data_IF_411773028191
#
_entry.id   IF_411773028191
#
_cell.length_a   1.000
_cell.length_b   1.000
_cell.length_c   1.000
_cell.angle_alpha   90.00
_cell.angle_beta   90.00
_cell.angle_gamma   90.00
#
_symmetry.space_group_name_H-M   'P 1'
#
loop_
_entity.id
_entity.type
_entity.pdbx_description
1 polymer ?
#
# COMPACT_ATOMS: atom_id res chain seq x y z
N UNK A 1 -15.88 28.12 -18.75
CA UNK A 1 -15.01 26.87 -18.40
C UNK A 1 -14.81 26.72 -16.71
N UNK A 2 -14.80 25.49 -16.19
CA UNK A 2 -14.44 24.76 -15.10
C UNK A 2 -14.79 23.64 -14.85
N UNK A 3 -13.68 22.79 -15.18
CA UNK A 3 -13.58 21.72 -14.43
C UNK A 3 -12.88 21.56 -13.20
N UNK A 4 -12.98 21.22 -11.92
CA UNK A 4 -11.67 21.42 -11.05
C UNK A 4 -10.88 19.34 -11.40
N UNK A 5 -10.27 19.47 -11.90
CA UNK A 5 -9.48 18.07 -11.95
C UNK A 5 -8.59 17.86 -10.68
N UNK A 6 -8.86 18.33 -9.30
CA UNK A 6 -8.68 18.06 -8.24
C UNK A 6 -9.29 16.58 -7.57
N UNK A 7 -8.74 15.79 -8.56
CA UNK A 7 -9.20 14.23 -8.05
C UNK A 7 -8.16 14.23 -7.01
N UNK A 8 -9.01 14.13 -5.42
CA UNK A 8 -8.20 13.70 -4.24
C UNK A 8 -7.53 12.85 -4.59
N UNK A 9 -6.07 13.42 -3.88
CA UNK A 9 -5.26 12.09 -3.56
C UNK A 9 -5.09 11.55 -1.84
N UNK A 10 -6.56 11.45 -1.66
CA UNK A 10 -6.68 11.06 -0.06
C UNK A 10 -6.27 9.65 0.31
N UNK A 11 -5.01 9.46 0.60
CA UNK A 11 -4.82 8.66 1.38
C UNK A 11 -4.81 9.47 3.01
N UNK A 12 -6.10 8.61 3.39
CA UNK A 12 -6.68 8.83 4.21
C UNK A 12 -6.09 7.79 5.68
N UNK A 13 -5.21 8.76 6.45
CA UNK A 13 -4.07 8.61 7.83
C UNK A 13 -5.45 7.96 8.41
N UNK A 14 -5.65 6.59 8.77
CA UNK A 14 -6.58 5.66 9.34
C UNK A 14 -5.65 6.06 10.92
N UNK A 15 -5.58 7.00 11.43
CA UNK A 15 -5.44 7.22 13.35
C UNK A 15 -6.14 6.43 14.05
N UNK A 16 -6.08 5.07 14.31
CA UNK A 16 -5.76 4.51 15.17
C UNK A 16 -6.00 5.03 16.50
N UNK A 17 -6.81 5.41 17.24
CA UNK A 17 -7.26 6.04 18.42
C UNK A 17 -6.87 4.97 19.98
N UNK A 18 -6.01 4.38 20.08
CA UNK A 18 -6.08 3.05 21.07
C UNK A 18 -5.85 3.56 22.41
N UNK A 19 -6.97 3.37 23.24
CA UNK A 19 -7.22 3.30 24.82
C UNK A 19 -7.82 2.06 25.47
N UNK A 20 -7.48 0.97 25.25
CA UNK A 20 -7.07 0.60 26.12
C UNK A 20 -7.78 0.37 27.84
N UNK A 21 -8.14 -1.27 27.85
CA UNK A 21 -8.19 -1.59 29.23
C UNK A 21 -8.02 -3.50 29.38
N UNK A 22 -6.84 -3.21 29.74
CA UNK A 22 -6.00 -4.82 30.22
C UNK A 22 -6.58 -6.20 29.80
N UNK A 23 -5.47 -7.34 30.31
CA UNK A 23 -5.78 -8.71 30.30
C UNK A 23 -6.27 -9.49 30.91
N UNK A 24 -6.59 -10.82 30.74
CA UNK A 24 -6.71 -11.75 31.71
C UNK A 24 -6.03 -13.28 31.21
N UNK A 25 -5.81 -14.05 32.12
CA UNK A 25 -4.95 -15.37 31.78
C UNK A 25 -5.63 -16.61 31.22
N UNK A 26 -4.29 -17.33 30.83
CA UNK A 26 -4.90 -18.60 30.32
C UNK A 26 -4.81 -19.71 31.38
N UNK A 27 -5.01 -21.25 31.21
CA UNK A 27 -4.17 -21.98 30.52
C UNK A 27 -4.76 -23.36 29.76
N UNK A 28 -3.93 -23.89 29.08
CA UNK A 28 -3.35 -25.77 29.03
C UNK A 28 -4.64 -26.66 28.72
N UNK A 29 -4.27 -27.89 28.12
CA UNK A 29 -3.12 -28.57 27.23
C UNK A 29 -2.96 -29.05 25.86
N UNK A 30 -2.44 -29.82 25.59
CA UNK A 30 -2.12 -31.13 25.85
C UNK A 30 -1.45 -31.99 24.92
N UNK A 31 -0.96 -33.44 24.96
CA UNK A 31 -0.04 -34.07 24.24
C UNK A 31 -0.91 -34.46 23.01
N UNK A 32 -0.52 -35.52 21.90
CA UNK A 32 0.48 -36.39 22.30
C UNK A 32 2.00 -36.47 20.59
N UNK A 33 2.73 -37.77 20.91
CA UNK A 33 3.76 -37.41 20.07
C UNK A 33 4.25 -38.25 18.77
N UNK A 34 5.20 -38.68 18.53
CA UNK A 34 5.69 -38.61 17.02
C UNK A 34 5.27 -39.35 16.05
N UNK A 35 5.91 -39.29 14.78
CA UNK A 35 5.88 -39.80 13.49
C UNK A 35 7.19 -39.47 12.75
N UNK A 36 8.07 -40.58 12.27
CA UNK A 36 9.36 -40.27 11.15
C UNK A 36 9.21 -39.57 9.73
N UNK A 37 9.99 -38.29 9.59
CA UNK A 37 10.48 -37.91 8.61
C UNK A 37 11.75 -38.53 7.26
N UNK A 38 11.82 -38.90 6.43
CA UNK A 38 13.01 -39.07 5.61
C UNK A 38 13.85 -37.74 5.52
N UNK A 39 14.96 -37.80 4.51
CA UNK A 39 15.85 -36.98 4.58
C UNK A 39 15.51 -36.28 3.10
N UNK A 40 15.00 -35.01 3.02
CA UNK A 40 14.87 -34.70 1.43
C UNK A 40 15.72 -33.12 1.73
N UNK A 41 16.44 -33.03 0.50
CA UNK A 41 17.70 -32.24 -0.14
C UNK A 41 17.63 -31.09 0.46
N UNK A 42 18.48 -30.07 1.41
CA UNK A 42 18.64 -28.59 1.84
C UNK A 42 18.48 -27.77 0.88
N UNK A 43 17.68 -27.44 0.07
CA UNK A 43 17.25 -26.15 -0.61
C UNK A 43 17.34 -25.36 0.53
N UNK A 44 17.78 -23.96 0.42
CA UNK A 44 17.02 -22.99 0.87
C UNK A 44 15.59 -23.01 1.15
N UNK A 45 14.76 -22.76 1.71
CA UNK A 45 13.68 -23.28 2.11
C UNK A 45 13.24 -21.47 1.74
N UNK A 46 12.68 -20.66 0.86
CA UNK A 46 12.20 -19.55 0.85
C UNK A 46 10.57 -19.80 2.14
N UNK A 47 10.67 -19.51 2.81
CA UNK A 47 9.64 -19.26 3.74
C UNK A 47 8.38 -19.35 3.63
N UNK A 48 7.61 -20.16 3.11
CA UNK A 48 5.92 -20.35 2.56
C UNK A 48 4.93 -19.32 3.57
N UNK A 49 4.58 -18.17 2.74
CA UNK A 49 3.82 -17.23 3.48
C UNK A 49 2.51 -17.84 3.66
N UNK A 50 2.20 -17.79 5.25
CA UNK A 50 0.93 -17.92 5.86
C UNK A 50 -0.03 -17.84 5.36
N UNK A 51 -1.49 -17.82 5.06
CA UNK A 51 -2.38 -17.68 4.82
C UNK A 51 -3.84 -17.98 5.99
N UNK A 52 -4.41 -16.84 5.96
CA UNK A 52 -5.51 -16.41 6.92
C UNK A 52 -5.06 -16.55 8.51
N UNK A 53 -3.15 -16.19 8.83
CA UNK A 53 -2.72 -16.20 10.24
C UNK A 53 -2.94 -14.77 10.72
N UNK A 54 -4.36 -14.49 11.47
CA UNK A 54 -4.41 -13.47 12.03
C UNK A 54 -3.13 -12.80 12.63
N UNK A 55 -2.22 -13.50 13.32
CA UNK A 55 -0.88 -12.52 13.85
C UNK A 55 0.40 -12.03 12.76
N UNK A 56 0.09 -12.83 11.86
CA UNK A 56 1.17 -12.56 10.33
C UNK A 56 0.49 -11.30 10.31
N UNK A 57 -0.69 -11.69 9.89
CA UNK A 57 -1.52 -10.41 8.95
C UNK A 57 -1.10 -9.34 9.87
N UNK A 58 -1.37 -8.81 11.31
CA UNK A 58 -1.20 -8.08 12.14
C UNK A 58 -0.26 -7.43 12.18
N UNK A 59 1.14 -7.98 11.70
CA UNK A 59 2.40 -7.58 12.12
C UNK A 59 2.87 -6.90 10.96
N UNK A 60 2.06 -7.49 9.76
CA UNK A 60 2.35 -7.48 8.08
C UNK A 60 1.25 -5.97 7.90
N UNK A 61 0.03 -5.59 8.42
CA UNK A 61 -0.60 -4.33 8.79
C UNK A 61 0.27 -3.37 9.35
N UNK A 62 1.13 -3.72 10.27
CA UNK A 62 1.72 -2.84 11.01
C UNK A 62 3.41 -2.36 10.27
N UNK A 63 3.75 -3.34 9.58
CA UNK A 63 5.03 -2.81 8.63
C UNK A 63 4.36 -1.82 7.42
N UNK A 64 3.32 -2.43 7.07
CA UNK A 64 3.22 -1.43 5.67
C UNK A 64 2.68 -0.06 6.32
N UNK A 65 1.70 0.18 7.25
CA UNK A 65 1.42 1.40 8.39
C UNK A 65 2.19 2.03 8.68
N UNK A 66 3.82 1.18 8.92
CA UNK A 66 5.05 2.32 9.78
C UNK A 66 5.29 2.79 8.24
N UNK A 67 5.76 1.99 7.61
CA UNK A 67 6.70 2.43 6.16
C UNK A 67 5.47 3.38 5.65
N UNK A 68 4.10 3.84 5.34
CA UNK A 68 3.56 4.39 4.69
C UNK A 68 3.02 5.89 5.59
N UNK A 69 2.94 5.61 7.20
CA UNK A 69 3.65 6.99 8.10
C UNK A 69 4.79 7.44 7.96
N UNK A 70 5.99 6.88 7.91
CA UNK A 70 7.56 7.21 7.54
C UNK A 70 7.74 8.29 6.22
N UNK A 71 6.82 7.88 5.37
CA UNK A 71 7.07 8.38 3.67
C UNK A 71 5.90 9.50 4.08
N UNK A 72 4.97 9.58 4.50
CA UNK A 72 3.85 10.62 4.33
C UNK A 72 4.34 11.89 4.00
N UNK A 73 5.48 12.21 5.16
CA UNK A 73 5.36 13.86 4.78
C UNK A 73 5.99 14.12 3.57
N UNK A 74 6.86 13.59 3.22
CA UNK A 74 7.60 13.07 1.86
C UNK A 74 6.57 13.28 0.72
N UNK A 75 5.62 12.47 0.47
CA UNK A 75 3.90 12.27 -0.08
C UNK A 75 3.33 13.91 -0.19
N UNK A 76 3.05 14.18 1.27
CA UNK A 76 2.80 15.52 1.57
C UNK A 76 3.26 17.05 0.61
N UNK A 77 4.48 16.60 0.84
CA UNK A 77 5.17 17.83 -0.01
C UNK A 77 5.28 17.84 -1.45
N UNK A 78 5.33 16.93 -2.11
CA UNK A 78 5.12 16.57 -3.34
C UNK A 78 3.57 16.50 -4.02
N UNK A 79 2.28 16.40 -3.19
CA UNK A 79 1.26 16.69 -3.49
C UNK A 79 0.96 18.25 -3.11
N UNK A 80 1.49 18.64 -2.52
CA UNK A 80 1.73 20.22 -1.92
C UNK A 80 2.24 21.24 -3.50
N UNK A 81 3.48 20.90 -3.69
CA UNK A 81 4.20 21.51 -4.68
C UNK A 81 3.08 21.03 -6.37
N UNK A 82 2.72 20.13 -6.37
CA UNK A 82 1.73 19.62 -7.87
C UNK A 82 0.63 20.42 -7.84
N UNK A 83 -0.28 20.83 -6.29
CA UNK A 83 -1.43 20.97 -6.40
C UNK A 83 -1.12 23.05 -6.41
N UNK A 84 -0.05 23.13 -6.17
CA UNK A 84 0.65 24.76 -6.30
C UNK A 84 0.86 25.03 -7.81
N UNK A 85 1.90 23.40 -8.41
CA UNK A 85 2.13 24.25 -9.88
C UNK A 85 1.08 24.25 -10.82
N UNK A 86 -0.29 23.26 -10.60
CA UNK A 86 -1.26 23.00 -11.19
C UNK A 86 -2.19 24.35 -11.18
N UNK A 87 -2.53 24.96 -10.21
CA UNK A 87 -2.79 26.44 -10.06
C UNK A 87 -2.24 27.46 -10.72
N UNK A 88 -1.09 27.41 -10.88
CA UNK A 88 -0.25 28.25 -11.40
C UNK A 88 -0.54 28.64 -13.03
N UNK A 89 -0.78 27.13 -13.27
CA UNK A 89 -0.40 26.46 -14.56
C UNK A 89 1.14 26.48 -15.28
N UNK A 90 1.49 26.28 -14.33
CA UNK A 90 3.27 26.12 -14.19
C UNK A 90 3.38 24.43 -15.12
N UNK A 91 3.40 24.49 -16.32
CA UNK A 91 3.55 23.01 -17.04
C UNK A 91 5.54 22.89 -16.49
N UNK A 92 6.66 23.76 -16.36
CA UNK A 92 7.73 23.51 -16.25
C UNK A 92 7.95 22.98 -14.47
N UNK A 93 7.25 23.90 -13.73
CA UNK A 93 7.49 22.68 -12.39
C UNK A 93 6.83 21.41 -12.55
N UNK A 94 5.81 21.24 -13.13
CA UNK A 94 4.27 20.27 -13.31
C UNK A 94 5.19 18.95 -13.61
N UNK A 95 6.21 19.16 -14.81
CA UNK A 95 7.35 18.17 -15.55
C UNK A 95 8.10 17.85 -14.03
N UNK A 96 9.03 18.74 -13.96
CA UNK A 96 9.90 18.36 -12.76
C UNK A 96 9.12 17.63 -11.75
N UNK A 97 7.95 17.99 -10.81
CA UNK A 97 7.61 17.57 -9.88
C UNK A 97 6.58 16.30 -10.23
N UNK A 98 6.63 15.98 -11.35
CA UNK A 98 6.12 14.47 -12.01
C UNK A 98 7.23 13.86 -11.87
N UNK A 99 8.49 14.30 -12.35
CA UNK A 99 9.77 13.11 -12.00
C UNK A 99 10.22 13.12 -10.94
N UNK A 100 10.25 14.10 -9.52
CA UNK A 100 10.17 13.91 -7.86
C UNK A 100 9.21 12.49 -8.06
N UNK A 101 7.97 12.54 -8.06
CA UNK A 101 6.62 12.07 -7.51
C UNK A 101 7.25 10.44 -8.38
N UNK A 102 7.68 10.40 -9.75
CA UNK A 102 8.50 9.10 -9.81
C UNK A 102 9.20 8.50 -9.08
N UNK A 103 10.32 9.44 -8.88
CA UNK A 103 11.19 8.47 -7.71
C UNK A 103 11.03 8.36 -6.63
N UNK A 104 10.14 9.20 -5.69
CA UNK A 104 9.79 9.21 -4.65
C UNK A 104 8.88 7.68 -4.90
N UNK A 105 7.80 7.19 -5.60
CA UNK A 105 7.66 5.92 -6.51
C UNK A 105 8.10 4.84 -5.71
N UNK A 106 9.05 4.90 -7.06
CA UNK A 106 9.97 3.85 -7.40
C UNK A 106 10.90 3.93 -5.71
N UNK A 107 11.09 4.76 -4.66
CA UNK A 107 11.72 4.11 -3.61
C UNK A 107 10.95 3.50 -2.93
N UNK A 108 9.89 4.04 -2.92
CA UNK A 108 8.47 3.59 -2.09
C UNK A 108 8.04 1.87 -2.58
N UNK A 109 8.03 1.46 -3.58
CA UNK A 109 7.64 0.33 -3.77
C UNK A 109 9.06 -0.68 -3.52
N UNK A 110 10.15 0.18 -3.76
CA UNK A 110 11.35 -0.91 -3.12
C UNK A 110 11.09 -0.97 -2.06
N UNK A 111 11.11 0.10 -1.02
CA UNK A 111 10.60 -0.14 0.76
C UNK A 111 9.73 -1.31 0.67
N UNK A 112 8.74 -1.03 -0.23
CA UNK A 112 7.82 -2.12 0.04
C UNK A 112 7.81 -3.50 -0.11
N UNK A 113 9.24 -3.93 -1.44
CA UNK A 113 9.46 -5.30 -1.53
C UNK A 113 10.72 -5.63 -0.60
N UNK A 114 11.45 -4.25 0.07
CA UNK A 114 11.68 -5.13 1.06
C UNK A 114 11.73 -5.37 2.42
N UNK A 115 9.70 -5.15 2.89
CA UNK A 115 9.40 -5.43 4.21
C UNK A 115 9.68 -7.19 3.74
N UNK A 116 9.47 -7.80 5.14
CA UNK A 116 9.11 -9.15 5.76
C UNK A 116 7.53 -9.62 5.62
N UNK A 117 6.81 -9.16 4.84
CA UNK A 117 5.66 -9.91 5.34
C UNK A 117 5.86 -11.53 5.26
N UNK A 118 4.73 -12.10 5.77
CA UNK A 118 4.78 -13.42 6.12
C UNK A 118 3.30 -13.79 5.86
N UNK A 119 2.47 -12.86 5.16
CA UNK A 119 0.97 -13.57 4.94
C UNK A 119 1.08 -13.40 3.69
N UNK A 120 0.30 -13.88 2.93
CA UNK A 120 -0.36 -13.94 1.46
C UNK A 120 -1.31 -13.19 1.04
N UNK A 121 -1.86 -12.49 2.30
CA UNK A 121 -2.63 -11.58 1.75
C UNK A 121 -2.42 -10.07 1.95
N UNK A 122 -1.02 -9.68 2.93
CA UNK A 122 -0.65 -8.87 2.78
C UNK A 122 0.14 -8.66 1.53
N UNK A 123 1.02 -9.37 0.96
CA UNK A 123 1.77 -9.41 -0.35
C UNK A 123 0.84 -8.94 -1.31
N UNK A 124 -0.21 -9.87 -1.48
CA UNK A 124 -1.39 -9.31 -2.88
C UNK A 124 -1.94 -7.96 -2.25
N UNK A 125 -1.96 -7.30 -1.30
CA UNK A 125 -2.32 -6.18 -0.97
C UNK A 125 -0.69 -4.26 -1.40
N UNK A 126 0.52 -5.61 -1.26
CA UNK A 126 1.13 -4.76 -1.47
C UNK A 126 1.61 -4.87 -2.94
N UNK A 127 1.40 -6.14 -3.74
CA UNK A 127 1.23 -5.59 -5.31
C UNK A 127 0.10 -4.61 -5.48
N UNK A 128 -1.04 -4.40 -5.04
CA UNK A 128 -2.08 -3.56 -5.06
C UNK A 128 -1.64 -1.97 -4.97
N UNK A 129 -0.93 -1.97 -4.32
CA UNK A 129 -0.39 -0.67 -3.77
C UNK A 129 0.97 -0.38 -5.04
N UNK A 130 1.66 -0.89 -4.99
CA UNK A 130 2.66 -0.76 -6.23
C UNK A 130 1.89 -0.60 -7.66
N UNK A 131 1.04 -1.51 -7.90
CA UNK A 131 -0.13 -1.18 -9.24
C UNK A 131 -0.87 0.04 -9.14
N UNK A 132 -1.20 0.50 -7.77
CA UNK A 132 -1.99 1.69 -8.08
C UNK A 132 -0.96 2.65 -7.84
N UNK A 133 0.06 2.86 -7.69
CA UNK A 133 1.57 3.67 -7.27
C UNK A 133 1.67 4.05 -8.75
N UNK A 134 1.86 3.23 -9.95
CA UNK A 134 2.82 2.90 -11.14
C UNK A 134 1.31 3.55 -11.87
N UNK A 135 -0.18 3.19 -11.54
CA UNK A 135 -1.12 4.24 -12.42
C UNK A 135 -1.39 5.34 -12.01
N UNK A 136 -0.68 5.99 -10.64
CA UNK A 136 -0.76 7.37 -10.28
C UNK A 136 0.53 8.20 -11.44
N UNK A 137 1.21 7.51 -11.37
CA UNK A 137 2.36 7.90 -12.41
C UNK A 137 2.33 8.35 -13.76
N UNK A 138 1.38 7.02 -14.36
CA UNK A 138 1.08 6.87 -15.62
C UNK A 138 -0.12 7.99 -16.05
N UNK A 139 -0.81 8.64 -14.85
CA UNK A 139 -1.87 9.47 -14.77
C UNK A 139 -1.28 10.79 -14.94
N UNK A 140 0.22 10.91 -14.19
CA UNK A 140 0.26 12.31 -13.90
C UNK A 140 1.25 12.18 -15.36
N UNK A 141 1.97 11.80 -15.98
CA UNK A 141 2.88 11.79 -17.70
C UNK A 141 1.72 12.14 -18.37
N UNK A 142 0.83 11.21 -18.84
CA UNK A 142 -0.29 11.47 -19.82
C UNK A 142 -0.92 12.67 -19.51
N UNK A 143 -1.32 13.36 -18.55
CA UNK A 143 -2.32 14.73 -18.04
C UNK A 143 -1.44 15.79 -18.15
N UNK A 144 -0.20 15.60 -17.89
CA UNK A 144 0.94 17.02 -18.22
C UNK A 144 1.44 17.07 -19.33
N UNK A 145 1.22 15.90 -20.69
CA UNK A 145 2.01 15.75 -22.05
C UNK A 145 2.07 17.06 -22.88
N UNK A 146 2.33 17.30 -23.55
CA UNK A 146 2.31 18.59 -24.69
C UNK A 146 0.62 18.31 -25.74
N UNK A 147 0.31 17.12 -25.77
CA UNK A 147 -1.01 16.38 -25.92
C UNK A 147 -1.99 15.41 -25.70
N UNK A 148 -2.51 16.04 -23.99
CA UNK A 148 -2.97 14.78 -23.54
C UNK A 148 -3.91 13.87 -23.95
N UNK A 149 -3.60 12.33 -24.04
CA UNK A 149 -4.36 11.11 -24.60
C UNK A 149 -5.92 11.34 -23.30
N UNK A 150 -6.81 11.94 -24.06
CA UNK A 150 -7.75 11.93 -23.00
C UNK A 150 -8.42 10.32 -22.65
N UNK A 151 -8.40 9.57 -24.15
CA UNK A 151 -8.63 7.94 -23.62
C UNK A 151 -8.10 7.10 -22.45
N UNK A 152 -6.81 7.62 -22.61
CA UNK A 152 -5.83 6.93 -21.75
C UNK A 152 -5.70 6.87 -20.32
N UNK A 153 -6.27 8.75 -20.32
CA UNK A 153 -6.48 9.58 -19.12
C UNK A 153 -7.88 8.79 -18.56
N UNK A 154 -8.75 8.94 -19.20
CA UNK A 154 -10.19 7.92 -18.26
C UNK A 154 -9.53 6.70 -18.35
N UNK A 155 -8.75 5.89 -18.90
CA UNK A 155 -8.75 4.62 -18.44
C UNK A 155 -8.73 4.41 -17.29
N UNK A 156 -7.10 4.75 -17.12
CA UNK A 156 -6.40 5.16 -15.87
C UNK A 156 -6.86 5.62 -14.99
N UNK A 157 -7.77 6.38 -14.64
CA UNK A 157 -9.22 7.26 -14.09
C UNK A 157 -10.03 5.45 -13.66
N UNK A 158 -10.28 4.68 -14.41
CA UNK A 158 -11.18 4.01 -14.79
C UNK A 158 -10.46 2.78 -13.24
N UNK A 159 -9.18 2.62 -13.94
CA UNK A 159 -8.58 1.36 -13.15
C UNK A 159 -8.17 1.94 -11.87
N UNK A 160 -7.51 3.11 -11.32
CA UNK A 160 -7.30 3.81 -9.83
C UNK A 160 -8.55 3.57 -9.16
N UNK A 161 -9.61 4.16 -10.21
CA UNK A 161 -10.87 3.89 -9.20
C UNK A 161 -11.58 2.52 -8.69
N UNK A 162 -11.18 1.74 -9.89
CA UNK A 162 -11.59 0.21 -9.11
C UNK A 162 -10.28 -0.17 -8.54
N UNK A 163 -9.28 -0.17 -8.61
CA UNK A 163 -8.42 -0.97 -7.50
C UNK A 163 -8.46 -0.14 -6.17
N UNK A 164 -8.54 1.28 -6.20
CA UNK A 164 -8.85 2.10 -4.99
C UNK A 164 -9.76 1.18 -3.90
N UNK A 165 -10.98 1.24 -4.54
CA UNK A 165 -12.12 -0.25 -4.01
C UNK A 165 -11.65 -1.22 -3.95
N UNK A 166 -10.91 -1.95 -3.75
CA UNK A 166 -10.48 -3.56 -3.98
C UNK A 166 -9.01 -3.06 -2.32
N UNK A 167 -8.57 -2.20 -2.89
CA UNK A 167 -7.63 -1.83 -1.89
C UNK A 167 -8.41 -1.81 -0.26
N UNK A 168 -9.70 -0.65 -0.55
CA UNK A 168 -10.51 -0.13 0.73
C UNK A 168 -10.79 -1.53 1.55
N UNK A 169 -11.53 -2.38 0.39
CA UNK A 169 -12.12 -3.64 1.04
C UNK A 169 -11.54 -4.53 1.80
N UNK A 170 -10.74 -4.94 0.75
CA UNK A 170 -9.22 -5.85 0.91
C UNK A 170 -8.76 -5.23 2.73
N UNK A 171 -7.96 -4.55 3.03
CA UNK A 171 -7.69 -3.57 4.17
C UNK A 171 -8.83 -3.55 5.14
N UNK A 172 -9.65 -3.13 5.25
CA UNK A 172 -10.96 -3.16 5.88
C UNK A 172 -11.45 -4.60 6.24
N UNK A 173 -11.32 -5.82 5.73
CA UNK A 173 -11.22 -7.41 6.11
C UNK A 173 -10.10 -7.61 6.63
N UNK A 174 -9.13 -7.22 6.13
CA UNK A 174 -7.98 -7.62 7.08
C UNK A 174 -7.52 -6.81 7.93
N UNK A 175 -7.69 -5.88 8.56
CA UNK A 175 -7.76 -5.11 9.92
C UNK A 175 -9.03 -5.85 10.72
N UNK A 176 -9.99 -6.15 9.86
CA UNK A 176 -10.98 -7.34 10.83
C UNK A 176 -10.70 -8.67 11.38
N UNK A 177 -9.52 -9.08 10.57
CA UNK A 177 -9.27 -10.53 10.72
C UNK A 177 -8.43 -10.08 11.94
N UNK A 178 -7.29 -9.28 11.93
CA UNK A 178 -6.05 -8.40 12.89
C UNK A 178 -6.62 -8.50 14.08
N UNK A 179 -7.79 -8.00 14.48
CA UNK A 179 -8.51 -8.14 15.76
C UNK A 179 -8.29 -8.97 16.00
N UNK A 180 -8.66 -10.53 15.47
CA UNK A 180 -9.33 -12.04 16.07
C UNK A 180 -7.70 -12.79 16.13
N UNK A 181 -6.33 -11.88 16.38
CA UNK A 181 -5.16 -11.85 16.94
C UNK A 181 -5.37 -11.78 18.13
N UNK A 182 -4.35 -12.94 19.11
CA UNK A 182 -3.74 -12.65 20.02
C UNK A 182 -3.05 -11.16 20.71
#
# INVERSE_FOLDING_TARGET
MKKRLLASLCFAAMALTACDKKPNEAPASSSTSPAVTPPASTQPATAALSSNNAADIKNDLNQIETLSNSRAKEASALQNKANEAAQKSDKASLNAIVADMKTYITRFNQDLDALKLKSSELDAVRDKIKESNNIGIELSEASIANTPDSKKITELQNRATKLQKELVTEMQALQTKAKTAP
#
